data_IF_624756200930
#
_entry.id   IF_624756200930
#
_cell.length_a   1.000
_cell.length_b   1.000
_cell.length_c   1.000
_cell.angle_alpha   90.00
_cell.angle_beta   90.00
_cell.angle_gamma   90.00
#
_symmetry.space_group_name_H-M   'P 1'
#
loop_
_entity.id
_entity.type
_entity.pdbx_description
1 polymer ?
#
# COMPACT_ATOMS: atom_id res chain seq x y z
N UNK A 1 -15.49 5.89 16.00
CA UNK A 1 -14.17 7.30 15.26
C UNK A 1 -12.96 6.02 14.47
N UNK A 2 -13.11 7.09 12.92
CA UNK A 2 -11.88 6.59 12.75
C UNK A 2 -11.05 7.66 12.68
N UNK A 3 -9.70 7.24 12.78
CA UNK A 3 -8.29 8.27 12.93
C UNK A 3 -8.10 8.61 11.64
N UNK A 4 -8.55 9.53 10.46
CA UNK A 4 -8.01 10.10 9.35
C UNK A 4 -7.02 10.95 9.76
N UNK A 5 -5.87 10.89 8.83
CA UNK A 5 -4.91 11.75 8.74
C UNK A 5 -5.41 12.90 7.33
N UNK A 6 -5.63 12.56 6.38
CA UNK A 6 -5.89 13.48 5.41
C UNK A 6 -6.83 12.80 4.53
N UNK A 7 -7.30 13.41 3.24
CA UNK A 7 -7.80 13.15 2.00
C UNK A 7 -7.77 13.32 0.53
N UNK A 8 -7.23 12.46 -0.33
CA UNK A 8 -7.34 13.21 -1.40
C UNK A 8 -7.84 12.38 -2.41
N UNK A 9 -8.70 13.46 -3.13
CA UNK A 9 -9.66 13.30 -4.13
C UNK A 9 -9.22 13.20 -5.57
N UNK A 10 -10.02 12.52 -6.19
CA UNK A 10 -9.51 12.16 -7.65
C UNK A 10 -7.64 11.60 -7.64
N UNK A 11 -7.42 10.38 -6.81
CA UNK A 11 -6.52 9.74 -6.79
C UNK A 11 -6.40 8.77 -8.18
N UNK A 12 -5.39 8.80 -8.74
CA UNK A 12 -4.86 8.13 -9.60
C UNK A 12 -4.06 6.13 -9.60
N UNK A 13 -3.39 6.88 -8.88
CA UNK A 13 -2.27 5.54 -8.18
C UNK A 13 -2.06 4.87 -7.17
N UNK A 14 -3.51 5.17 -6.60
CA UNK A 14 -3.63 4.40 -5.69
C UNK A 14 -5.65 3.22 -5.84
N UNK A 15 -5.09 2.69 -6.98
CA UNK A 15 -5.65 1.71 -7.47
C UNK A 15 -6.60 1.83 -8.38
N UNK A 16 -7.58 0.67 -9.00
CA UNK A 16 -7.90 1.22 -10.62
C UNK A 16 -9.04 2.52 -10.42
N UNK A 17 -8.80 3.24 -11.73
CA UNK A 17 -9.81 4.03 -11.72
C UNK A 17 -9.26 5.83 -11.09
N UNK A 18 -10.60 5.96 -10.82
CA UNK A 18 -10.61 8.00 -10.42
C UNK A 18 -10.64 7.07 -8.60
N UNK A 19 -10.20 7.68 -7.22
CA UNK A 19 -10.30 7.24 -6.41
C UNK A 19 -10.44 8.12 -5.25
N UNK A 20 -11.60 8.49 -4.47
CA UNK A 20 -10.95 9.04 -3.26
C UNK A 20 -10.12 8.03 -2.54
N UNK A 21 -9.13 8.81 -2.13
CA UNK A 21 -8.12 8.03 -0.88
C UNK A 21 -7.91 8.51 0.30
N UNK A 22 -8.36 7.80 1.25
CA UNK A 22 -8.75 8.19 2.76
C UNK A 22 -6.82 7.65 3.22
N UNK A 23 -6.81 8.84 3.90
CA UNK A 23 -5.05 8.38 4.62
C UNK A 23 -5.01 8.06 6.19
N UNK A 24 -5.45 7.17 6.58
CA UNK A 24 -5.26 6.81 8.37
C UNK A 24 -4.03 7.14 9.24
N UNK A 25 -4.09 6.74 10.05
CA UNK A 25 -3.23 7.32 11.40
C UNK A 25 -2.70 6.46 11.81
N UNK A 26 -1.75 6.24 12.02
CA UNK A 26 -1.07 5.27 13.00
C UNK A 26 -0.68 3.80 11.47
N UNK A 27 0.94 3.49 11.91
CA UNK A 27 2.04 2.72 11.06
C UNK A 27 2.85 1.83 11.98
N UNK A 28 3.03 0.52 12.22
CA UNK A 28 3.54 -0.11 12.64
C UNK A 28 5.12 -0.25 12.47
N UNK A 29 5.49 0.14 11.02
CA UNK A 29 6.58 0.28 9.95
C UNK A 29 7.22 1.65 10.45
N UNK A 30 8.80 1.32 9.95
CA UNK A 30 9.57 2.67 9.94
C UNK A 30 10.24 2.52 8.69
N UNK A 31 9.21 2.64 7.65
CA UNK A 31 10.71 2.62 6.32
C UNK A 31 11.05 3.87 6.06
N UNK A 32 12.71 3.45 5.71
CA UNK A 32 13.61 4.68 5.68
C UNK A 32 12.74 5.13 4.56
N UNK A 33 12.32 5.16 3.76
CA UNK A 33 12.06 5.86 2.17
C UNK A 33 10.43 6.74 2.52
N UNK A 34 9.57 6.43 3.83
CA UNK A 34 8.10 6.75 4.05
C UNK A 34 7.97 8.31 3.16
N UNK A 35 6.60 8.24 2.44
CA UNK A 35 6.62 9.78 1.96
C UNK A 35 5.62 10.15 2.60
N UNK A 36 4.84 9.08 3.71
CA UNK A 36 3.86 9.97 4.82
C UNK A 36 4.60 9.71 6.00
N UNK A 37 5.60 10.00 6.53
CA UNK A 37 5.94 9.98 8.31
C UNK A 37 5.15 10.50 9.03
N UNK A 38 4.23 11.64 8.42
CA UNK A 38 3.76 12.07 9.45
C UNK A 38 2.34 11.35 9.97
N UNK A 39 1.40 10.21 8.82
CA UNK A 39 0.79 9.33 9.32
C UNK A 39 2.00 8.12 10.66
N UNK A 40 2.69 8.28 10.82
CA UNK A 40 3.34 6.88 11.65
C UNK A 40 2.71 6.82 12.72
N UNK A 41 3.13 7.71 13.49
CA UNK A 41 2.63 8.23 14.96
C UNK A 41 1.05 7.75 15.29
N UNK A 42 0.76 6.73 16.41
CA UNK A 42 -1.07 6.39 16.69
C UNK A 42 -1.58 7.44 17.48
N UNK A 43 -0.92 8.86 17.61
CA UNK A 43 -1.45 9.96 18.77
C UNK A 43 -2.04 10.91 17.62
N UNK A 44 -1.80 10.91 16.18
CA UNK A 44 -2.14 12.03 15.49
C UNK A 44 -3.86 11.11 14.74
N UNK A 45 -4.24 12.32 13.64
CA UNK A 45 -5.40 12.22 12.77
C UNK A 45 -6.15 12.63 13.45
N UNK A 46 -7.51 12.74 12.87
CA UNK A 46 -8.77 13.58 13.05
C UNK A 46 -9.62 12.40 13.27
N UNK A 47 -10.58 12.49 14.29
CA UNK A 47 -11.35 11.32 14.57
C UNK A 47 -12.70 11.89 13.82
N UNK A 48 -12.90 10.72 13.00
CA UNK A 48 -14.11 10.95 11.78
C UNK A 48 -15.22 10.28 12.01
N UNK A 49 -16.53 10.56 12.12
CA UNK A 49 -17.32 9.27 12.11
C UNK A 49 -17.73 8.79 10.58
N UNK A 50 -18.02 7.19 10.91
CA UNK A 50 -17.82 6.27 9.83
C UNK A 50 -19.30 7.11 8.58
N UNK A 51 -20.19 7.53 8.82
CA UNK A 51 -21.10 8.45 8.59
C UNK A 51 -20.67 9.62 7.41
N UNK A 52 -19.61 10.35 7.80
CA UNK A 52 -18.87 11.56 7.32
C UNK A 52 -17.97 11.06 5.70
N UNK A 53 -17.54 10.08 6.30
CA UNK A 53 -16.59 8.74 5.04
C UNK A 53 -17.52 8.48 3.90
N UNK A 54 -18.26 7.81 4.48
CA UNK A 54 -19.69 7.51 3.42
C UNK A 54 -20.02 8.46 2.14
N UNK A 55 -20.22 9.30 3.71
CA UNK A 55 -21.32 11.14 3.06
C UNK A 55 -20.23 11.55 1.64
N UNK A 56 -18.91 11.18 1.93
CA UNK A 56 -17.82 11.77 1.05
C UNK A 56 -17.71 10.83 0.07
N UNK A 57 -18.00 10.05 0.29
CA UNK A 57 -17.44 8.76 -1.06
C UNK A 57 -18.76 8.87 -2.24
N UNK A 58 -19.89 9.01 -1.35
CA UNK A 58 -21.28 8.83 -1.97
C UNK A 58 -20.66 10.38 -3.36
N UNK A 59 -20.84 11.52 -2.45
CA UNK A 59 -20.68 12.57 -3.18
C UNK A 59 -19.48 12.51 -4.24
N UNK A 60 -18.29 11.43 -4.60
CA UNK A 60 -17.44 11.61 -5.06
C UNK A 60 -17.71 10.61 -6.37
N UNK A 61 -18.74 9.31 -6.02
CA UNK A 61 -19.69 8.47 -7.06
C UNK A 61 -19.47 8.71 -8.18
N UNK A 62 -19.78 10.05 -8.78
CA UNK A 62 -19.98 10.32 -9.77
C UNK A 62 -18.87 10.01 -10.48
N UNK A 63 -17.81 10.59 -10.21
CA UNK A 63 -16.12 10.30 -10.88
C UNK A 63 -15.52 9.23 -10.56
N UNK A 64 -16.00 8.19 -9.92
CA UNK A 64 -15.32 7.26 -9.75
C UNK A 64 -15.26 6.05 -11.28
N UNK A 65 -16.47 6.64 -11.99
CA UNK A 65 -16.55 5.52 -13.40
C UNK A 65 -16.89 4.58 -12.91
N UNK A 66 -16.51 3.08 -13.91
CA UNK A 66 -16.61 1.69 -13.63
C UNK A 66 -15.52 1.13 -12.92
N UNK A 67 -14.27 1.44 -12.67
CA UNK A 67 -13.21 1.08 -12.01
C UNK A 67 -12.85 1.70 -10.66
N UNK A 68 -13.46 3.09 -10.71
CA UNK A 68 -12.96 3.87 -9.63
C UNK A 68 -13.53 3.40 -8.06
N UNK A 69 -13.71 4.21 -6.87
CA UNK A 69 -13.54 3.68 -5.94
C UNK A 69 -13.29 4.39 -4.36
N UNK A 70 -12.98 3.89 -3.19
CA UNK A 70 -12.24 4.87 -2.13
C UNK A 70 -10.81 3.67 -2.03
N UNK A 71 -10.15 4.31 -1.81
CA UNK A 71 -8.92 3.56 -1.11
C UNK A 71 -8.33 3.89 0.60
N UNK A 72 -8.48 2.51 0.94
CA UNK A 72 -7.68 2.96 2.64
C UNK A 72 -6.45 3.26 2.05
N UNK A 73 -5.28 3.90 2.38
CA UNK A 73 -4.09 4.04 2.80
C UNK A 73 -3.34 5.09 3.94
N UNK A 74 -2.16 5.55 3.43
CA UNK A 74 -1.95 7.01 4.84
C UNK A 74 -0.56 6.40 5.34
N UNK A 75 -1.17 5.30 7.12
CA UNK A 75 -0.05 4.35 7.98
C UNK A 75 -0.21 2.96 7.23
N UNK A 76 -1.32 2.69 8.12
CA UNK A 76 -1.72 1.59 7.94
C UNK A 76 -2.60 0.75 8.57
N UNK A 77 -3.75 0.76 7.03
CA UNK A 77 -4.97 1.19 7.40
C UNK A 77 -5.46 -0.25 8.43
N UNK A 78 -4.91 -1.94 8.38
CA UNK A 78 -5.19 -2.56 9.54
C UNK A 78 -4.78 -2.65 10.88
N UNK A 79 -4.15 -1.48 11.21
CA UNK A 79 -4.04 -0.73 12.33
C UNK A 79 -5.20 -0.73 13.03
N UNK A 80 -6.21 -0.52 12.21
CA UNK A 80 -7.92 0.20 12.29
C UNK A 80 -8.98 -0.61 11.82
N UNK A 81 -8.55 -1.66 11.71
CA UNK A 81 -9.68 -3.03 10.99
C UNK A 81 -10.52 -3.13 11.71
N UNK A 82 -11.12 -3.08 13.15
CA UNK A 82 -12.31 -3.09 13.29
C UNK A 82 -12.77 -1.84 13.74
N UNK A 83 -12.89 -0.58 13.46
CA UNK A 83 -13.43 0.41 13.19
C UNK A 83 -13.56 0.50 11.60
N UNK A 84 -12.86 0.06 10.43
CA UNK A 84 -13.43 -0.10 9.29
C UNK A 84 -14.40 -0.97 9.01
N UNK A 85 -14.07 -2.15 9.94
CA UNK A 85 -15.70 -2.80 9.21
C UNK A 85 -16.76 -2.72 9.19
N UNK A 86 -17.36 -1.97 9.94
CA UNK A 86 -18.45 -1.17 9.62
C UNK A 86 -18.84 0.06 8.48
N UNK A 87 -17.35 0.44 8.58
CA UNK A 87 -17.49 1.47 7.06
C UNK A 87 -17.38 0.51 5.80
N UNK A 88 -16.47 -0.12 5.62
CA UNK A 88 -16.58 -1.08 4.27
C UNK A 88 -18.07 -1.72 4.04
N UNK A 89 -18.53 -2.21 5.23
CA UNK A 89 -20.14 -2.40 4.95
C UNK A 89 -20.95 -1.51 4.44
N UNK A 90 -21.19 -0.04 5.03
CA UNK A 90 -21.65 1.08 4.74
C UNK A 90 -21.55 1.59 3.33
N UNK A 91 -19.52 1.31 2.93
CA UNK A 91 -19.48 1.43 1.23
C UNK A 91 -20.22 0.45 0.40
N UNK A 92 -20.02 -0.43 0.50
CA UNK A 92 -20.70 -1.67 0.21
C UNK A 92 -22.32 -1.84 -0.46
N UNK A 93 -22.94 -1.42 0.91
CA UNK A 93 -24.44 -0.75 0.49
C UNK A 93 -24.80 0.17 -0.27
N UNK A 94 -24.18 1.41 -0.91
CA UNK A 94 -23.66 2.27 -1.89
C UNK A 94 -22.73 1.66 -2.93
N UNK A 95 -22.53 0.20 -3.00
CA UNK A 95 -21.92 -0.04 -4.63
C UNK A 95 -20.93 0.72 -4.64
N UNK A 96 -19.86 1.29 -3.66
CA UNK A 96 -18.49 1.44 -3.46
C UNK A 96 -17.38 0.39 -3.97
N UNK A 97 -16.85 0.32 -4.52
CA UNK A 97 -15.68 -0.09 -4.73
C UNK A 97 -14.56 0.56 -3.58
N UNK A 98 -13.90 -0.93 -3.32
CA UNK A 98 -13.05 -0.66 -1.78
C UNK A 98 -11.94 -1.25 -2.12
N UNK A 99 -10.30 -0.50 -2.39
CA UNK A 99 -9.05 -0.66 -2.46
C UNK A 99 -8.16 -0.54 -0.56
N UNK A 100 -7.76 -1.36 -0.94
CA UNK A 100 -7.13 -1.70 1.13
C UNK A 100 -5.48 -2.07 0.25
N UNK A 101 -4.96 -0.49 0.82
CA UNK A 101 -3.26 -0.04 0.26
C UNK A 101 -3.02 -0.33 2.21
N UNK A 102 -1.75 -1.82 1.82
CA UNK A 102 -1.63 -2.29 3.28
C UNK A 102 -0.14 -2.63 3.09
N UNK A 103 0.75 -2.66 4.07
CA UNK A 103 1.89 -3.53 3.63
C UNK A 103 1.78 -5.11 4.76
N UNK A 104 0.41 -5.42 5.18
CA UNK A 104 -0.22 -6.71 5.69
C UNK A 104 1.02 -7.28 6.50
N UNK A 105 1.49 -6.50 7.28
CA UNK A 105 3.13 -7.29 8.33
C UNK A 105 2.24 -7.20 9.47
N UNK A 106 0.39 -6.89 9.95
CA UNK A 106 0.32 -7.48 11.64
C UNK A 106 -1.09 -8.67 10.74
N UNK A 107 -1.57 -8.98 12.07
CA UNK A 107 -2.88 -10.09 11.49
C UNK A 107 -3.37 -10.02 13.13
N UNK A 108 -4.62 -9.93 12.69
CA UNK A 108 -5.93 -10.80 13.95
C UNK A 108 -7.10 -10.93 13.14
N UNK A 109 -7.94 -11.42 13.69
CA UNK A 109 -9.32 -11.85 13.15
C UNK A 109 -10.20 -10.36 12.43
N UNK A 110 -9.91 -9.28 13.13
CA UNK A 110 -10.76 -8.08 12.06
C UNK A 110 -10.04 -8.22 10.89
N UNK A 111 -8.27 -7.75 11.18
CA UNK A 111 -8.16 -7.67 9.98
C UNK A 111 -8.21 -8.92 8.32
N UNK A 112 -8.40 -10.38 8.83
CA UNK A 112 -8.98 -11.24 8.21
C UNK A 112 -10.46 -10.95 7.70
N UNK A 113 -11.02 -10.48 8.55
CA UNK A 113 -12.42 -10.13 8.34
C UNK A 113 -12.55 -8.85 7.37
N UNK A 114 -11.85 -7.97 7.55
CA UNK A 114 -11.33 -6.75 6.82
C UNK A 114 -11.25 -7.09 5.31
N UNK A 115 -9.88 -7.76 4.94
CA UNK A 115 -9.55 -8.39 3.88
C UNK A 115 -10.70 -9.31 3.23
N UNK A 116 -11.40 -10.10 3.66
CA UNK A 116 -12.70 -10.41 3.54
C UNK A 116 -14.10 -9.99 2.58
N UNK A 117 -13.72 -8.32 3.40
CA UNK A 117 -14.90 -7.29 3.11
C UNK A 117 -13.78 -6.42 1.53
N UNK A 118 -12.60 -6.41 1.41
CA UNK A 118 -12.44 -5.70 0.27
C UNK A 118 -12.11 -6.39 -1.00
N UNK A 119 -12.14 -5.55 -2.15
CA UNK A 119 -12.51 -6.05 -3.71
C UNK A 119 -10.85 -5.66 -4.20
N UNK A 120 -10.26 -5.08 -3.53
CA UNK A 120 -8.92 -5.46 -4.00
C UNK A 120 -7.65 -4.83 -3.36
N UNK A 121 -6.60 -5.82 -3.05
CA UNK A 121 -5.78 -4.94 -2.21
C UNK A 121 -4.45 -4.94 -3.04
N UNK A 122 -4.37 -3.46 -2.22
CA UNK A 122 -2.72 -3.39 -3.04
C UNK A 122 -1.50 -3.74 -1.86
N UNK A 123 -0.99 -4.55 -2.07
CA UNK A 123 -0.15 -5.09 -1.10
C UNK A 123 1.12 -4.66 -1.28
N UNK A 124 1.90 -4.00 -0.19
CA UNK A 124 3.45 -3.76 -0.65
C UNK A 124 4.39 -4.55 0.13
N UNK A 125 5.14 -4.86 -0.61
CA UNK A 125 6.21 -5.93 -0.53
C UNK A 125 7.85 -5.24 -0.39
N UNK A 126 8.05 -4.54 0.78
CA UNK A 126 8.89 -3.75 1.21
C UNK A 126 10.33 -4.20 0.47
N UNK A 127 10.74 -5.71 0.73
CA UNK A 127 11.54 -6.35 0.38
C UNK A 127 11.62 -7.69 0.96
N UNK A 128 12.34 -8.69 -0.52
CA UNK A 128 11.69 -10.36 -0.19
C UNK A 128 13.04 -10.70 0.69
N UNK A 129 13.85 -10.33 0.69
CA UNK A 129 15.13 -10.42 1.65
C UNK A 129 14.97 -9.76 3.07
N UNK A 130 15.17 -11.32 4.37
CA UNK A 130 14.40 -10.87 5.32
C UNK A 130 15.21 -9.56 6.69
N UNK A 131 16.76 -9.67 5.78
CA UNK A 131 17.49 -9.13 6.76
C UNK A 131 17.71 -7.30 6.04
N UNK A 132 17.51 -7.46 4.64
CA UNK A 132 17.10 -5.98 4.37
C UNK A 132 15.70 -5.60 4.57
N UNK A 133 14.50 -6.03 4.99
CA UNK A 133 13.47 -5.99 5.16
C UNK A 133 13.49 -4.80 6.78
N UNK A 134 14.14 -5.85 7.40
CA UNK A 134 13.85 -5.87 8.40
C UNK A 134 14.89 -4.30 8.52
N UNK A 135 16.00 -4.08 8.24
CA UNK A 135 17.01 -3.04 7.64
C UNK A 135 16.21 -1.92 7.41
N UNK A 136 14.93 -1.78 6.40
CA UNK A 136 14.61 -1.14 5.79
C UNK A 136 13.09 -0.47 6.07
N UNK A 137 12.48 -1.47 7.56
CA UNK A 137 11.46 -1.64 7.36
C UNK A 137 11.02 -1.08 9.11
N UNK A 138 12.22 -1.62 9.91
CA UNK A 138 11.84 -2.42 11.02
C UNK A 138 11.39 -3.58 11.59
N UNK A 139 11.20 -3.97 10.36
CA UNK A 139 10.20 -5.30 10.63
C UNK A 139 10.26 -6.54 10.09
N UNK A 140 10.04 -7.61 10.57
CA UNK A 140 10.41 -9.29 9.94
C UNK A 140 9.14 -9.02 8.30
N UNK A 141 9.28 -9.45 7.04
CA UNK A 141 8.25 -9.70 6.20
C UNK A 141 7.86 -10.55 6.24
N UNK A 142 7.65 -11.59 7.14
CA UNK A 142 7.19 -12.72 7.47
C UNK A 142 5.70 -12.71 8.06
N UNK A 143 4.89 -11.38 8.12
CA UNK A 143 3.87 -11.79 8.35
C UNK A 143 2.78 -11.17 6.60
N UNK A 144 3.69 -10.15 6.21
CA UNK A 144 3.20 -9.80 4.76
C UNK A 144 3.37 -10.66 4.05
N UNK A 145 4.02 -11.59 4.00
CA UNK A 145 3.99 -13.05 2.68
C UNK A 145 2.73 -13.81 3.27
N UNK A 146 2.67 -14.19 4.51
CA UNK A 146 1.60 -14.85 4.96
C UNK A 146 0.32 -14.35 4.40
N UNK A 147 0.22 -12.88 4.69
CA UNK A 147 -0.80 -12.53 4.21
C UNK A 147 -1.12 -12.49 2.54
N UNK A 148 -0.21 -12.53 2.28
CA UNK A 148 -0.01 -12.22 0.68
C UNK A 148 -0.76 -14.05 0.06
N UNK A 149 -0.24 -14.86 0.97
CA UNK A 149 -0.38 -16.79 0.65
C UNK A 149 -2.54 -16.62 1.19
N UNK A 150 -2.55 -15.68 2.40
CA UNK A 150 -4.18 -15.87 2.65
C UNK A 150 -4.74 -15.07 1.64
N UNK A 151 -4.31 -14.39 1.03
CA UNK A 151 -5.49 -13.88 -0.17
C UNK A 151 -5.08 -14.83 -1.52
N UNK A 152 -4.32 -15.30 -2.21
CA UNK A 152 -4.41 -16.42 -2.60
C UNK A 152 -5.34 -17.44 -2.74
N UNK A 153 -5.00 -17.92 -1.28
CA UNK A 153 -5.68 -19.43 -0.49
C UNK A 153 -7.16 -18.98 -0.58
N UNK A 154 -7.81 -17.19 -0.28
CA UNK A 154 -9.19 -16.80 0.31
C UNK A 154 -9.79 -16.36 -1.17
N UNK A 155 -9.08 -16.42 -2.49
CA UNK A 155 -9.49 -16.19 -3.68
C UNK A 155 -9.73 -14.65 -3.77
N UNK A 156 -8.85 -13.91 -3.10
CA UNK A 156 -8.82 -12.21 -2.89
C UNK A 156 -7.59 -12.00 -3.83
N UNK A 157 -8.20 -10.77 -4.80
CA UNK A 157 -7.52 -9.97 -5.65
C UNK A 157 -6.72 -9.03 -4.71
N UNK A 158 -5.49 -9.11 -5.87
CA UNK A 158 -4.52 -8.33 -5.36
C UNK A 158 -3.46 -7.46 -6.28
N UNK A 159 -3.07 -6.10 -6.03
CA UNK A 159 -1.68 -5.92 -6.63
C UNK A 159 -0.35 -6.35 -5.72
N UNK A 160 0.49 -6.55 -6.43
CA UNK A 160 1.65 -6.52 -5.58
C UNK A 160 2.09 -5.31 -5.91
N UNK A 161 2.83 -4.47 -5.00
CA UNK A 161 3.65 -2.97 -5.22
C UNK A 161 4.85 -3.08 -4.66
N UNK A 162 5.55 -2.91 -5.57
CA UNK A 162 7.23 -2.90 -4.96
C UNK A 162 8.15 -1.56 -5.45
N UNK A 163 8.55 -0.33 -4.27
CA UNK A 163 8.98 0.61 -4.31
C UNK A 163 10.72 0.17 -4.88
N UNK A 164 11.04 0.96 -5.77
CA UNK A 164 12.59 0.33 -6.24
C UNK A 164 13.25 1.54 -5.99
N UNK A 165 13.73 1.19 -4.68
CA UNK A 165 15.17 2.06 -3.91
C UNK A 165 16.75 1.66 -4.66
N UNK A 166 17.51 2.92 -5.30
CA UNK A 166 18.31 2.55 -5.74
C UNK A 166 19.63 2.10 -3.99
N UNK A 167 20.30 0.76 -4.28
CA UNK A 167 21.38 0.02 -3.47
C UNK A 167 20.60 -0.13 -2.23
N UNK A 168 18.91 0.07 -1.93
CA UNK A 168 18.00 -0.66 -0.91
C UNK A 168 17.50 -2.05 -1.27
N UNK A 169 16.83 -1.91 -2.75
CA UNK A 169 15.79 -2.55 -2.95
C UNK A 169 15.68 -2.85 -4.57
N UNK A 170 16.70 -2.42 -5.51
CA UNK A 170 17.14 -2.82 -6.12
C UNK A 170 17.52 -3.82 -6.82
N UNK A 171 18.44 -4.92 -5.99
CA UNK A 171 19.23 -6.02 -6.11
C UNK A 171 18.43 -6.93 -6.88
N UNK A 172 19.06 -7.12 -8.20
CA UNK A 172 18.52 -8.44 -9.01
C UNK A 172 18.27 -10.03 -8.26
N UNK A 173 19.24 -10.50 -7.64
CA UNK A 173 18.57 -11.58 -6.73
C UNK A 173 17.34 -11.27 -5.63
N UNK A 174 17.24 -10.25 -5.20
CA UNK A 174 15.98 -9.88 -4.12
C UNK A 174 14.54 -9.96 -5.43
N UNK A 175 14.81 -9.27 -6.19
CA UNK A 175 13.64 -9.22 -7.53
C UNK A 175 13.37 -10.72 -8.14
N UNK A 176 14.44 -11.08 -8.45
CA UNK A 176 14.56 -12.56 -8.31
C UNK A 176 13.57 -13.49 -7.64
N UNK A 177 14.20 -13.24 -6.44
CA UNK A 177 13.98 -13.95 -5.02
C UNK A 177 12.05 -13.62 -4.80
N UNK A 178 11.64 -12.40 -5.17
CA UNK A 178 10.10 -12.02 -5.57
C UNK A 178 9.23 -12.87 -6.26
N UNK A 179 10.22 -12.51 -7.79
CA UNK A 179 9.40 -13.36 -8.83
C UNK A 179 9.43 -14.61 -9.12
N UNK A 180 10.36 -15.55 -8.65
CA UNK A 180 10.17 -16.87 -8.16
C UNK A 180 8.68 -17.72 -6.99
N UNK A 181 8.88 -16.34 -5.84
CA UNK A 181 7.50 -16.68 -5.05
C UNK A 181 6.47 -16.44 -5.35
N UNK A 182 6.02 -15.25 -6.20
CA UNK A 182 4.64 -15.11 -6.53
C UNK A 182 4.49 -15.59 -7.98
N UNK A 183 5.08 -16.19 -9.02
CA UNK A 183 5.04 -16.03 -10.56
C UNK A 183 3.79 -17.50 -10.26
N UNK A 184 3.64 -17.83 -9.41
CA UNK A 184 2.21 -19.26 -9.98
C UNK A 184 0.96 -18.33 -8.62
N UNK A 185 0.78 -17.06 -8.44
CA UNK A 185 -0.23 -16.99 -7.69
C UNK A 185 -1.11 -16.60 -8.68
N UNK A 186 -2.61 -16.84 -8.93
CA UNK A 186 -3.35 -16.26 -9.79
C UNK A 186 -4.26 -15.59 -9.33
N UNK A 187 -4.55 -15.29 -8.24
CA UNK A 187 -5.05 -13.75 -7.47
C UNK A 187 -4.27 -12.43 -7.67
N UNK A 188 -3.05 -12.74 -8.18
CA UNK A 188 -1.97 -11.54 -8.59
C UNK A 188 -2.64 -10.88 -9.52
N UNK A 189 -2.80 -10.14 -9.80
CA UNK A 189 -3.45 -9.48 -11.06
C UNK A 189 -2.19 -8.14 -11.34
N UNK A 190 -1.56 -7.62 -11.04
CA UNK A 190 -0.76 -6.57 -10.99
C UNK A 190 0.23 -6.48 -10.23
N UNK A 191 1.22 -6.35 -10.81
CA UNK A 191 2.98 -5.67 -10.27
C UNK A 191 3.29 -4.65 -10.40
N UNK A 192 3.03 -3.70 -9.52
CA UNK A 192 3.45 -2.12 -10.06
C UNK A 192 4.58 -1.82 -9.17
N UNK A 193 5.84 -1.86 -10.40
CA UNK A 193 7.00 -1.09 -10.22
C UNK A 193 6.97 0.33 -9.90
N UNK A 194 7.15 0.96 -8.25
CA UNK A 194 7.25 2.27 -7.89
C UNK A 194 8.79 2.78 -8.34
N UNK A 195 8.83 4.24 -8.46
CA UNK A 195 10.16 4.43 -8.79
C UNK A 195 10.52 5.66 -7.37
N UNK A 196 11.69 5.06 -6.65
CA UNK A 196 11.68 5.68 -5.46
C UNK A 196 12.10 7.62 -5.90
N UNK A 197 11.18 8.21 -4.91
CA UNK A 197 11.11 9.56 -5.24
C UNK A 197 11.17 10.18 -3.86
N UNK A 198 11.30 11.48 -3.93
CA UNK A 198 11.71 12.56 -2.42
C UNK A 198 10.62 13.41 -1.87
N UNK A 199 9.23 13.02 -2.85
CA UNK A 199 8.58 14.02 -2.22
C UNK A 199 8.66 14.04 -1.49
N UNK A 200 8.05 13.44 -0.19
CA UNK A 200 8.13 13.50 0.98
C UNK A 200 8.98 13.46 2.01
N UNK A 201 10.24 14.18 1.59
CA UNK A 201 11.45 14.59 2.31
C UNK A 201 10.62 16.06 2.95
N UNK A 202 9.80 16.69 2.81
CA UNK A 202 9.74 18.02 3.19
C UNK A 202 9.12 17.54 4.72
N UNK A 203 8.51 16.77 4.85
CA UNK A 203 7.56 16.13 5.71
C UNK A 203 8.39 16.24 7.40
N UNK A 204 9.85 15.56 6.72
CA UNK A 204 10.54 15.04 7.74
C UNK A 204 11.20 16.61 8.53
N UNK A 205 11.50 17.28 7.24
CA UNK A 205 11.75 18.76 8.14
C UNK A 205 10.91 19.66 8.93
N UNK A 206 9.62 19.82 8.32
CA UNK A 206 8.26 20.08 9.22
C UNK A 206 8.34 19.32 10.43
N UNK A 207 8.82 17.76 10.24
CA UNK A 207 8.97 17.20 11.67
C UNK A 207 9.93 17.59 12.79
N UNK A 208 10.77 18.11 12.53
CA UNK A 208 12.23 18.37 12.74
C UNK A 208 12.97 16.97 12.57
N UNK A 209 12.83 15.73 11.76
CA UNK A 209 12.93 15.00 11.60
C UNK A 209 14.40 14.50 10.39
N UNK A 210 15.46 14.01 10.46
CA UNK A 210 16.31 13.60 9.86
C UNK A 210 15.96 12.90 8.63
N UNK A 211 15.83 12.71 7.57
CA UNK A 211 15.42 11.94 6.18
C UNK A 211 16.57 11.02 6.05
N UNK A 212 16.70 9.36 6.24
CA UNK A 212 17.42 8.92 6.03
C UNK A 212 18.27 8.61 5.20
N UNK A 213 17.52 8.81 3.94
CA UNK A 213 18.19 8.37 2.46
C UNK A 213 18.35 9.54 1.93
N UNK A 214 18.96 10.51 2.85
CA UNK A 214 19.05 12.20 1.85
C UNK A 214 19.92 12.17 0.68
N UNK A 215 21.35 10.87 1.13
CA UNK A 215 22.02 11.11 -0.28
C UNK A 215 21.72 9.77 -1.66
N UNK A 216 20.35 9.30 -1.00
CA UNK A 216 20.10 7.93 -1.99
C UNK A 216 19.35 9.52 -3.76
N UNK A 217 20.06 8.82 -4.89
CA UNK A 217 19.49 9.69 -5.68
C UNK A 217 18.00 8.29 -6.35
N UNK A 218 17.31 9.42 -7.08
CA UNK A 218 15.97 8.58 -7.52
C UNK A 218 16.56 7.61 -8.87
N UNK A 219 16.11 6.88 -9.11
CA UNK A 219 16.48 5.75 -10.39
C UNK A 219 16.80 6.55 -11.59
N UNK A 220 17.48 5.79 -12.06
CA UNK A 220 17.63 6.32 -13.81
C UNK A 220 17.18 5.81 -14.66
N UNK A 221 16.72 5.91 -15.89
CA UNK A 221 16.16 5.03 -16.47
C UNK A 221 16.43 3.74 -16.87
N UNK A 222 18.05 3.56 -16.80
CA UNK A 222 18.54 2.37 -16.95
C UNK A 222 18.29 1.65 -16.07
N UNK A 223 18.66 1.74 -14.97
CA UNK A 223 17.80 1.06 -13.23
C UNK A 223 16.67 0.77 -13.81
N UNK A 224 15.95 1.78 -14.03
CA UNK A 224 14.07 1.07 -14.16
C UNK A 224 13.96 -0.18 -15.30
N UNK A 225 14.95 0.69 -16.14
CA UNK A 225 14.56 -0.39 -17.69
C UNK A 225 15.02 -2.10 -16.93
N UNK A 226 16.65 -1.84 -16.34
CA UNK A 226 16.87 -3.27 -15.95
C UNK A 226 15.77 -3.90 -14.71
N UNK A 227 15.19 -3.55 -13.82
CA UNK A 227 14.23 -3.86 -13.27
C UNK A 227 13.23 -4.44 -13.80
N UNK A 228 12.67 -3.94 -14.19
CA UNK A 228 11.24 -4.46 -14.82
C UNK A 228 12.01 -5.22 -16.05
N UNK A 229 12.64 -5.71 -16.67
CA UNK A 229 12.86 -6.57 -17.79
C UNK A 229 13.21 -8.17 -16.35
N UNK A 230 13.81 -7.72 -15.60
CA UNK A 230 13.58 -8.97 -14.34
C UNK A 230 11.94 -9.41 -14.03
N UNK A 231 11.51 -8.31 -13.99
CA UNK A 231 10.08 -8.37 -13.38
C UNK A 231 9.59 -9.08 -14.13
N UNK A 232 9.32 -8.61 -15.83
CA UNK A 232 8.69 -9.40 -16.85
C UNK A 232 9.04 -10.44 -17.15
N UNK A 233 10.00 -11.32 -16.34
CA UNK A 233 10.56 -12.73 -16.87
C UNK A 233 9.62 -13.83 -15.91
N UNK A 234 9.02 -12.89 -14.93
CA UNK A 234 7.81 -13.55 -14.17
C UNK A 234 6.67 -13.55 -14.12
N UNK A 235 6.60 -11.76 -14.76
CA UNK A 235 5.18 -11.32 -14.53
C UNK A 235 4.48 -10.50 -15.69
N UNK A 236 3.62 -10.88 -16.91
CA UNK A 236 3.46 -10.28 -17.62
C UNK A 236 2.50 -8.91 -17.86
N UNK A 237 1.67 -9.22 -16.55
CA UNK A 237 1.27 -7.95 -15.48
C UNK A 237 2.14 -6.94 -14.95
N UNK A 238 3.40 -7.13 -14.97
CA UNK A 238 4.38 -5.95 -13.80
C UNK A 238 4.47 -4.74 -15.34
N UNK A 239 3.98 -3.50 -14.74
CA UNK A 239 4.00 -1.64 -15.04
C UNK A 239 5.08 -1.26 -14.58
N UNK A 240 5.33 -0.27 -14.92
CA UNK A 240 6.36 1.05 -13.98
C UNK A 240 5.01 1.70 -13.76
N UNK A 241 4.47 2.25 -12.91
CA UNK A 241 3.84 3.32 -12.53
C UNK A 241 4.36 4.61 -11.92
#
# INVERSE_FOLDING_TARGET
MIKVHSYESMGTYDGPGLRLVVFLQGCPFRCLYCANPDTITFDGGTPTEIEDIVRMAVSQKPFFGRRGGVTFSGGEPTMQAKELLPLFKGLKEEGIHICLDTNGGTWNADIEALLGQTDLVLLDIKQMNQERHEALTGRSNSQTLKTAQWLEEHSRPFWLRYVLVPGISDFEDDIRMLGEHFKDYKMLQRVEILPYHTLGVHKYETMGQEYQLKDTKTNTPEQLDKAMKIFKEYFDCAIMN
#
